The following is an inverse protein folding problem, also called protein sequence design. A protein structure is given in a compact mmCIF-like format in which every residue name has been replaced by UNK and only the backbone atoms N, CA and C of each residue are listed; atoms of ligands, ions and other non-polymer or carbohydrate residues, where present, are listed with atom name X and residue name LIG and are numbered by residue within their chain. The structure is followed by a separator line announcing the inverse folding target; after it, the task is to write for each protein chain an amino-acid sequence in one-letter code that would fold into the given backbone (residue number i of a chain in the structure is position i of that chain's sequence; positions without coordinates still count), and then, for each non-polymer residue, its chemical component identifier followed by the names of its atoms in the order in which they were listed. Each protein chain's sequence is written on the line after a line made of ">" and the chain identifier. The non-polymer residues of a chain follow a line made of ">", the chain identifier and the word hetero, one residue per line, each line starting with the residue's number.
data_IF_996765634404
#
_entry.id   IF_996765634404
#
_cell.length_a   1.000
_cell.length_b   1.000
_cell.length_c   1.000
_cell.angle_alpha   90.00
_cell.angle_beta   90.00
_cell.angle_gamma   90.00
#
_symmetry.space_group_name_H-M   'P 1'
#
loop_
_entity.id
_entity.type
_entity.pdbx_description
1 polymer ?
2 water ?
#
# COMPACT_ATOMS: atom_id res chain seq x y z
N UNK A 4 -10.59 -10.23 -11.90
CA UNK A 4 -10.66 -10.75 -13.31
C UNK A 4 -11.59 -9.88 -14.18
N UNK A 5 -12.81 -9.65 -13.70
CA UNK A 5 -13.83 -8.89 -14.44
C UNK A 5 -15.06 -8.65 -13.56
N UNK A 6 -15.45 -7.38 -13.42
CA UNK A 6 -16.46 -6.98 -12.42
C UNK A 6 -17.88 -6.69 -12.99
N UNK A 7 -18.87 -7.15 -12.23
CA UNK A 7 -20.28 -6.92 -12.47
C UNK A 7 -20.80 -6.06 -11.32
N UNK A 8 -21.28 -4.87 -11.68
CA UNK A 8 -21.86 -3.95 -10.74
C UNK A 8 -23.36 -4.14 -10.65
N UNK A 9 -23.90 -3.80 -9.48
CA UNK A 9 -25.35 -3.90 -9.26
C UNK A 9 -25.83 -3.03 -8.09
N UNK A 10 -27.16 -3.05 -7.91
CA UNK A 10 -27.83 -2.29 -6.88
C UNK A 10 -28.72 -3.21 -6.09
N UNK A 11 -28.66 -3.08 -4.77
CA UNK A 11 -29.55 -3.78 -3.86
C UNK A 11 -30.34 -2.81 -2.99
N UNK A 12 -30.85 -3.36 -1.89
CA UNK A 12 -31.74 -2.65 -0.97
C UNK A 12 -31.57 -3.20 0.43
N UNK A 13 -31.47 -2.31 1.41
CA UNK A 13 -31.36 -2.74 2.80
C UNK A 13 -31.89 -1.78 3.86
N UNK A 14 -32.24 -2.40 4.99
CA UNK A 14 -32.71 -1.71 6.17
C UNK A 14 -31.52 -1.56 7.09
N UNK A 15 -31.03 -0.33 7.23
CA UNK A 15 -29.93 -0.03 8.17
C UNK A 15 -30.35 1.06 9.16
N UNK A 16 -29.65 1.18 10.31
CA UNK A 16 -30.01 2.14 11.33
C UNK A 16 -30.42 3.52 10.79
N UNK A 17 -29.69 4.05 9.82
CA UNK A 17 -30.07 5.32 9.21
C UNK A 17 -31.37 5.24 8.42
N UNK A 18 -31.95 4.04 8.30
CA UNK A 18 -33.17 3.82 7.52
C UNK A 18 -33.14 2.82 6.35
N UNK A 19 -34.08 3.03 5.41
CA UNK A 19 -34.15 2.27 4.18
C UNK A 19 -33.09 2.78 3.25
N UNK A 20 -32.09 1.96 2.95
CA UNK A 20 -31.05 2.33 2.01
C UNK A 20 -31.10 1.46 0.76
N UNK A 21 -30.62 2.01 -0.35
CA UNK A 21 -30.29 1.21 -1.54
C UNK A 21 -28.82 0.79 -1.37
N UNK A 22 -28.22 0.12 -2.35
CA UNK A 22 -26.81 -0.28 -2.22
C UNK A 22 -26.06 -0.54 -3.53
N UNK A 23 -24.75 -0.38 -3.40
CA UNK A 23 -23.75 -0.74 -4.38
C UNK A 23 -23.42 -2.20 -4.15
N UNK A 24 -23.31 -2.95 -5.23
CA UNK A 24 -22.89 -4.35 -5.15
C UNK A 24 -21.87 -4.63 -6.23
N UNK A 25 -20.68 -5.06 -5.80
CA UNK A 25 -19.56 -5.29 -6.68
C UNK A 25 -19.24 -6.76 -6.60
N UNK A 26 -19.15 -7.40 -7.77
CA UNK A 26 -18.85 -8.81 -7.87
C UNK A 26 -17.63 -9.00 -8.73
N UNK A 27 -16.67 -9.73 -8.19
CA UNK A 27 -15.41 -9.99 -8.83
C UNK A 27 -14.97 -11.38 -8.45
N UNK A 28 -14.42 -12.08 -9.43
CA UNK A 28 -13.98 -13.42 -9.22
C UNK A 28 -12.48 -13.40 -9.11
N UNK A 29 -11.94 -14.14 -8.16
CA UNK A 29 -10.49 -14.29 -8.06
C UNK A 29 -10.08 -15.73 -8.11
N UNK A 30 -8.89 -15.91 -8.67
CA UNK A 30 -8.26 -17.18 -8.97
C UNK A 30 -7.40 -17.62 -7.77
N UNK A 31 -7.78 -17.17 -6.57
CA UNK A 31 -7.15 -17.60 -5.34
C UNK A 31 -8.25 -18.26 -4.53
N UNK A 32 -7.89 -19.05 -3.52
CA UNK A 32 -8.97 -19.68 -2.80
C UNK A 32 -9.55 -18.77 -1.71
N UNK A 33 -10.72 -19.15 -1.21
CA UNK A 33 -11.48 -18.40 -0.19
C UNK A 33 -10.67 -17.94 1.01
N UNK A 34 -9.87 -18.84 1.58
CA UNK A 34 -9.05 -18.50 2.76
C UNK A 34 -8.14 -17.32 2.47
N UNK A 35 -7.32 -17.49 1.45
CA UNK A 35 -6.31 -16.51 1.07
C UNK A 35 -6.97 -15.16 0.84
N UNK A 36 -8.13 -15.16 0.20
CA UNK A 36 -8.84 -13.93 -0.07
C UNK A 36 -9.38 -13.36 1.23
N UNK A 37 -9.93 -14.22 2.10
CA UNK A 37 -10.34 -13.81 3.45
C UNK A 37 -9.20 -13.15 4.24
N UNK A 38 -8.11 -13.87 4.42
CA UNK A 38 -6.90 -13.27 4.97
C UNK A 38 -6.51 -11.91 4.35
N UNK A 39 -6.61 -11.79 3.03
CA UNK A 39 -6.17 -10.59 2.31
C UNK A 39 -7.09 -9.42 2.54
N UNK A 40 -8.32 -9.74 2.94
CA UNK A 40 -9.38 -8.78 3.15
C UNK A 40 -9.64 -8.54 4.65
N UNK A 41 -8.92 -9.25 5.51
CA UNK A 41 -9.19 -9.19 6.95
C UNK A 41 -7.94 -9.15 7.84
N UNK A 42 -6.79 -9.67 7.40
CA UNK A 42 -5.55 -9.57 8.16
C UNK A 42 -4.91 -8.18 7.92
N UNK A 43 -4.80 -7.34 8.98
CA UNK A 43 -4.33 -5.97 8.76
C UNK A 43 -2.91 -5.85 8.19
N UNK A 44 -2.07 -6.86 8.40
CA UNK A 44 -0.76 -6.91 7.76
C UNK A 44 -0.83 -7.34 6.29
N UNK A 45 -2.03 -7.65 5.81
CA UNK A 45 -2.25 -7.87 4.39
C UNK A 45 -3.12 -6.77 3.78
N UNK A 46 -4.12 -6.29 4.53
CA UNK A 46 -4.92 -5.14 4.08
C UNK A 46 -3.99 -3.94 3.89
N UNK A 47 -2.89 -3.93 4.63
CA UNK A 47 -1.93 -2.84 4.59
C UNK A 47 -1.20 -2.70 3.27
N UNK A 48 -1.09 -3.81 2.54
CA UNK A 48 -0.43 -3.78 1.28
C UNK A 48 -1.25 -2.98 0.29
N UNK A 49 -2.51 -3.35 0.13
CA UNK A 49 -3.30 -2.85 -0.99
C UNK A 49 -4.25 -1.71 -0.63
N UNK A 50 -4.57 -1.55 0.65
CA UNK A 50 -5.47 -0.47 1.07
C UNK A 50 -4.94 0.16 2.37
N UNK A 51 -5.80 0.85 3.12
CA UNK A 51 -5.50 1.44 4.41
C UNK A 51 -5.72 0.46 5.54
N UNK A 52 -4.72 0.28 6.40
CA UNK A 52 -4.90 -0.60 7.56
C UNK A 52 -5.89 -0.08 8.61
N UNK A 53 -6.76 -0.97 9.12
CA UNK A 53 -7.64 -0.66 10.22
C UNK A 53 -6.99 -0.81 11.58
N UNK A 54 -7.50 -0.05 12.54
CA UNK A 54 -6.97 -0.02 13.89
C UNK A 54 -8.09 -0.03 14.93
N UNK A 55 -7.81 -0.70 16.04
CA UNK A 55 -8.81 -1.03 17.04
C UNK A 55 -8.73 -2.52 17.25
N UNK A 56 -9.70 -3.08 17.99
CA UNK A 56 -9.84 -4.52 18.13
C UNK A 56 -10.60 -5.06 16.93
N UNK A 57 -9.86 -5.68 16.01
CA UNK A 57 -10.46 -6.39 14.88
C UNK A 57 -11.01 -7.74 15.36
N UNK A 58 -12.27 -7.71 15.77
CA UNK A 58 -13.03 -8.90 16.16
C UNK A 58 -14.50 -8.48 16.22
N UNK A 59 -15.39 -9.45 16.27
CA UNK A 59 -16.83 -9.18 16.15
C UNK A 59 -17.30 -8.29 17.28
N UNK A 60 -18.18 -7.34 16.98
CA UNK A 60 -18.59 -6.32 17.96
C UNK A 60 -17.49 -5.33 18.32
N UNK A 61 -16.26 -5.59 17.88
CA UNK A 61 -15.16 -4.65 18.05
C UNK A 61 -15.29 -3.49 17.08
N UNK A 62 -14.20 -2.77 16.86
CA UNK A 62 -14.28 -1.58 16.03
C UNK A 62 -13.00 -1.24 15.30
N UNK A 63 -13.15 -0.40 14.28
CA UNK A 63 -12.08 -0.11 13.32
C UNK A 63 -12.03 1.37 12.98
N UNK A 64 -10.83 1.89 12.76
CA UNK A 64 -10.61 3.20 12.13
C UNK A 64 -9.54 3.05 11.09
N UNK A 65 -9.72 3.76 9.99
CA UNK A 65 -8.77 3.77 8.90
C UNK A 65 -8.20 5.19 8.86
N UNK A 66 -6.89 5.28 8.62
CA UNK A 66 -6.19 6.54 8.70
C UNK A 66 -6.63 7.55 7.64
N UNK A 67 -7.70 8.27 7.94
CA UNK A 67 -8.18 9.32 7.04
C UNK A 67 -9.69 9.39 7.13
N UNK A 68 -10.16 9.60 8.34
CA UNK A 68 -11.57 9.44 8.67
C UNK A 68 -11.97 8.00 8.90
N UNK A 69 -12.97 7.58 8.14
CA UNK A 69 -13.78 6.37 8.35
C UNK A 69 -13.42 5.47 9.49
N UNK A 70 -14.44 5.09 10.22
CA UNK A 70 -14.30 4.27 11.38
C UNK A 70 -15.59 3.52 11.40
N UNK A 71 -15.70 2.54 12.26
CA UNK A 71 -17.00 1.94 12.43
C UNK A 71 -16.87 0.75 13.32
N UNK A 72 -17.97 0.03 13.42
CA UNK A 72 -17.99 -1.14 14.27
C UNK A 72 -18.01 -2.38 13.42
N UNK A 73 -17.74 -3.49 14.09
CA UNK A 73 -17.65 -4.76 13.45
C UNK A 73 -18.87 -5.50 13.91
N UNK A 74 -19.95 -5.34 13.16
CA UNK A 74 -21.23 -5.97 13.47
C UNK A 74 -21.12 -7.50 13.35
N UNK A 75 -20.82 -8.00 12.14
CA UNK A 75 -20.76 -9.45 11.89
C UNK A 75 -19.42 -9.90 11.29
N UNK A 76 -18.92 -11.04 11.79
CA UNK A 76 -17.69 -11.64 11.28
C UNK A 76 -17.84 -13.16 11.28
N UNK A 77 -18.04 -13.71 10.08
CA UNK A 77 -18.24 -15.15 9.86
C UNK A 77 -17.11 -15.65 8.97
N UNK A 78 -15.90 -15.78 9.53
CA UNK A 78 -14.76 -16.21 8.69
C UNK A 78 -14.99 -17.63 8.17
N UNK A 79 -14.58 -17.92 6.92
CA UNK A 79 -13.89 -17.05 5.97
C UNK A 79 -14.84 -16.49 4.92
N UNK A 80 -16.11 -16.29 5.27
CA UNK A 80 -17.16 -15.96 4.29
C UNK A 80 -17.65 -14.52 4.38
N UNK A 81 -18.15 -14.15 5.55
CA UNK A 81 -18.92 -12.92 5.65
C UNK A 81 -18.33 -11.92 6.63
N UNK A 82 -18.59 -10.66 6.37
CA UNK A 82 -18.01 -9.58 7.12
C UNK A 82 -18.97 -8.43 6.94
N UNK A 83 -19.55 -7.95 8.05
CA UNK A 83 -20.35 -6.73 8.05
C UNK A 83 -19.79 -5.74 9.09
N UNK A 84 -19.76 -4.48 8.69
CA UNK A 84 -19.26 -3.42 9.51
C UNK A 84 -20.07 -2.16 9.27
N UNK A 85 -20.14 -1.29 10.28
CA UNK A 85 -20.77 0.02 10.12
C UNK A 85 -19.74 0.94 9.52
N UNK A 86 -20.17 2.10 9.07
CA UNK A 86 -19.32 2.95 8.30
C UNK A 86 -19.67 4.42 8.57
N UNK A 87 -18.88 5.06 9.45
CA UNK A 87 -19.16 6.44 9.85
C UNK A 87 -18.14 7.42 9.23
N UNK A 88 -18.65 8.51 8.63
CA UNK A 88 -17.81 9.53 8.01
C UNK A 88 -18.39 10.95 8.17
N UNK A 89 -17.49 11.89 8.43
CA UNK A 89 -17.84 13.21 8.98
C UNK A 89 -19.14 13.89 8.48
N UNK A 90 -19.19 14.23 7.19
CA UNK A 90 -20.36 14.95 6.68
C UNK A 90 -21.49 14.02 6.24
N UNK A 91 -21.38 12.74 6.57
CA UNK A 91 -22.16 11.69 5.94
C UNK A 91 -23.12 10.98 6.89
N UNK A 92 -24.24 10.45 6.36
CA UNK A 92 -25.09 9.55 7.14
C UNK A 92 -24.34 8.26 7.33
N UNK A 93 -24.78 7.45 8.28
CA UNK A 93 -24.08 6.22 8.60
C UNK A 93 -24.45 5.21 7.55
N UNK A 94 -23.51 4.33 7.26
CA UNK A 94 -23.61 3.37 6.18
C UNK A 94 -23.32 1.99 6.72
N UNK A 95 -23.39 1.00 5.85
CA UNK A 95 -23.09 -0.38 6.22
C UNK A 95 -22.44 -1.02 5.03
N UNK A 96 -21.41 -1.82 5.27
CA UNK A 96 -20.66 -2.48 4.23
C UNK A 96 -20.61 -3.97 4.54
N UNK A 97 -20.65 -4.80 3.49
CA UNK A 97 -20.62 -6.24 3.69
C UNK A 97 -19.79 -6.93 2.66
N UNK A 98 -19.01 -7.89 3.11
CA UNK A 98 -18.24 -8.70 2.22
C UNK A 98 -18.70 -10.13 2.36
N UNK A 99 -19.03 -10.76 1.23
CA UNK A 99 -19.29 -12.19 1.14
C UNK A 99 -18.31 -12.81 0.14
N UNK A 100 -17.59 -13.83 0.59
CA UNK A 100 -16.75 -14.64 -0.26
C UNK A 100 -17.39 -16.01 -0.41
N UNK A 101 -17.58 -16.47 -1.64
CA UNK A 101 -18.09 -17.81 -1.91
C UNK A 101 -17.12 -18.56 -2.79
N UNK A 102 -17.03 -19.88 -2.57
CA UNK A 102 -16.24 -20.72 -3.42
C UNK A 102 -16.92 -20.85 -4.78
N UNK A 103 -16.14 -20.70 -5.83
CA UNK A 103 -16.49 -21.14 -7.16
C UNK A 103 -15.28 -21.97 -7.59
N UNK A 104 -15.45 -23.29 -7.58
CA UNK A 104 -14.33 -24.22 -7.82
C UNK A 104 -13.11 -23.91 -6.98
N UNK A 105 -11.94 -23.91 -7.63
CA UNK A 105 -10.66 -23.58 -6.98
C UNK A 105 -10.50 -22.09 -6.60
N UNK A 106 -11.46 -21.24 -7.00
CA UNK A 106 -11.38 -19.80 -6.77
C UNK A 106 -12.46 -19.23 -5.86
N UNK A 107 -12.66 -17.92 -5.92
CA UNK A 107 -13.67 -17.28 -5.06
C UNK A 107 -14.44 -16.16 -5.77
N UNK A 108 -15.76 -16.08 -5.52
CA UNK A 108 -16.59 -14.96 -6.02
C UNK A 108 -16.79 -13.90 -4.93
N UNK A 109 -15.92 -12.92 -4.88
CA UNK A 109 -16.06 -11.85 -3.89
C UNK A 109 -17.32 -11.07 -4.16
N UNK A 110 -18.00 -10.63 -3.09
CA UNK A 110 -19.10 -9.69 -3.22
C UNK A 110 -19.00 -8.62 -2.16
N UNK A 111 -18.96 -7.38 -2.59
CA UNK A 111 -18.86 -6.28 -1.67
C UNK A 111 -20.00 -5.31 -1.87
N UNK A 112 -20.82 -5.18 -0.83
CA UNK A 112 -22.02 -4.35 -0.85
C UNK A 112 -21.95 -3.31 0.23
N UNK A 113 -22.06 -2.06 -0.20
CA UNK A 113 -22.09 -0.91 0.68
C UNK A 113 -23.47 -0.29 0.50
N UNK A 114 -24.21 -0.23 1.59
CA UNK A 114 -25.55 0.32 1.61
C UNK A 114 -25.53 1.66 2.32
N UNK A 115 -26.30 2.60 1.79
CA UNK A 115 -26.39 3.95 2.31
C UNK A 115 -27.64 4.64 1.81
N UNK A 116 -28.25 5.43 2.69
CA UNK A 116 -29.51 6.13 2.41
C UNK A 116 -29.27 7.38 1.55
N UNK A 117 -28.00 7.74 1.37
CA UNK A 117 -27.63 8.89 0.55
C UNK A 117 -27.41 8.54 -0.93
N UNK A 118 -28.30 9.02 -1.79
CA UNK A 118 -28.16 8.81 -3.24
C UNK A 118 -26.82 9.27 -3.78
N UNK A 119 -26.35 10.43 -3.32
CA UNK A 119 -25.05 10.98 -3.69
C UNK A 119 -23.93 10.02 -3.29
N UNK A 121 -24.10 6.83 -3.00
CA UNK A 121 -24.09 5.52 -3.66
C UNK A 121 -22.91 5.46 -4.63
N UNK A 122 -22.96 6.35 -5.61
CA UNK A 122 -21.92 6.46 -6.61
C UNK A 122 -20.56 6.45 -5.90
N UNK A 123 -20.32 7.50 -5.10
CA UNK A 123 -19.02 7.75 -4.44
C UNK A 123 -18.35 6.54 -3.82
N UNK A 124 -19.17 5.61 -3.36
CA UNK A 124 -18.71 4.46 -2.63
C UNK A 124 -18.45 3.28 -3.59
N UNK A 125 -19.39 3.02 -4.49
CA UNK A 125 -19.19 2.06 -5.57
C UNK A 125 -17.87 2.29 -6.27
N UNK A 126 -17.64 3.53 -6.69
CA UNK A 126 -16.40 3.89 -7.35
C UNK A 126 -15.22 3.72 -6.38
N UNK A 127 -15.36 4.18 -5.15
CA UNK A 127 -14.30 4.12 -4.17
C UNK A 127 -13.86 2.72 -3.85
N UNK A 128 -14.81 1.81 -3.77
CA UNK A 128 -14.44 0.41 -3.58
C UNK A 128 -13.81 -0.21 -4.81
N UNK A 129 -14.28 0.19 -5.98
CA UNK A 129 -13.74 -0.38 -7.21
C UNK A 129 -12.27 -0.04 -7.35
N UNK A 131 -10.28 0.62 -4.95
CA UNK A 131 -9.60 -0.16 -3.92
C UNK A 131 -9.47 -1.63 -4.29
N UNK A 132 -10.52 -2.20 -4.86
CA UNK A 132 -10.48 -3.60 -5.29
C UNK A 132 -9.45 -3.82 -6.41
N UNK A 133 -9.12 -2.78 -7.18
CA UNK A 133 -7.97 -2.86 -8.12
C UNK A 133 -6.72 -3.29 -7.41
N UNK A 134 -6.44 -2.67 -6.27
CA UNK A 134 -5.21 -2.95 -5.54
C UNK A 134 -5.26 -4.31 -4.83
N UNK A 135 -6.46 -4.73 -4.42
CA UNK A 135 -6.63 -6.12 -4.02
C UNK A 135 -6.24 -7.04 -5.18
N UNK A 136 -6.85 -6.82 -6.33
CA UNK A 136 -6.52 -7.56 -7.54
C UNK A 136 -5.03 -7.59 -7.77
N UNK A 138 -2.76 -7.06 -5.66
CA UNK A 138 -2.14 -7.71 -4.51
C UNK A 138 -2.21 -9.22 -4.66
N UNK A 139 -3.39 -9.73 -4.99
CA UNK A 139 -3.54 -11.14 -5.36
C UNK A 139 -2.88 -11.35 -6.71
N UNK A 159 -3.13 10.29 -10.57
CA UNK A 159 -4.45 10.75 -11.00
C UNK A 159 -4.43 11.70 -12.20
N UNK A 160 -4.13 11.18 -13.41
CA UNK A 160 -4.74 11.64 -14.67
C UNK A 160 -5.43 10.46 -15.38
N UNK A 161 -4.68 9.37 -15.56
CA UNK A 161 -5.24 8.07 -15.92
C UNK A 161 -6.28 7.60 -14.89
N UNK A 164 -9.73 9.44 -15.12
CA UNK A 164 -10.52 8.90 -16.23
C UNK A 164 -11.24 7.63 -15.80
N UNK A 165 -10.51 6.72 -15.17
CA UNK A 165 -11.10 5.50 -14.61
C UNK A 165 -12.13 5.82 -13.51
N UNK A 166 -11.92 6.91 -12.76
CA UNK A 166 -12.88 7.32 -11.73
C UNK A 166 -14.13 7.83 -12.38
N UNK A 167 -13.92 8.63 -13.41
CA UNK A 167 -15.01 9.26 -14.11
C UNK A 167 -15.91 8.33 -14.94
N UNK A 168 -15.32 7.33 -15.61
CA UNK A 168 -16.13 6.31 -16.31
C UNK A 168 -16.90 5.53 -15.30
N UNK A 169 -16.20 5.00 -14.31
CA UNK A 169 -16.84 4.20 -13.27
C UNK A 169 -17.99 4.98 -12.61
N UNK A 170 -17.81 6.28 -12.40
CA UNK A 170 -18.90 7.10 -11.88
C UNK A 170 -20.11 7.16 -12.80
N UNK A 171 -19.88 7.27 -14.10
CA UNK A 171 -20.98 7.24 -15.08
C UNK A 171 -21.75 5.92 -15.03
N UNK A 172 -21.04 4.81 -14.86
CA UNK A 172 -21.68 3.50 -14.73
C UNK A 172 -22.60 3.39 -13.52
N UNK A 173 -22.11 3.78 -12.35
CA UNK A 173 -22.95 3.79 -11.16
C UNK A 173 -24.07 4.87 -11.27
N UNK A 174 -23.71 6.05 -11.78
CA UNK A 174 -24.70 7.11 -11.96
C UNK A 174 -25.85 6.65 -12.84
N UNK A 175 -25.52 5.96 -13.94
CA UNK A 175 -26.53 5.49 -14.90
C UNK A 175 -27.36 4.35 -14.35
N UNK A 176 -26.75 3.46 -13.58
CA UNK A 176 -27.49 2.41 -12.88
C UNK A 176 -28.43 3.00 -11.81
N UNK A 177 -28.02 4.09 -11.17
CA UNK A 177 -28.82 4.72 -10.11
C UNK A 177 -30.02 5.46 -10.69
N UNK A 178 -29.83 6.07 -11.85
CA UNK A 178 -30.95 6.47 -12.72
C UNK A 178 -31.77 5.24 -13.13
N UNK A 179 -33.05 5.22 -12.75
CA UNK A 179 -33.94 4.09 -12.98
C UNK A 179 -33.42 2.81 -12.33
N UNK B 4 10.94 8.17 -11.20
CA UNK B 4 11.05 8.23 -12.69
C UNK B 4 12.47 8.62 -13.14
N UNK B 5 12.79 8.35 -14.41
CA UNK B 5 14.10 8.66 -15.03
C UNK B 5 15.27 8.06 -14.27
N UNK B 6 15.30 6.73 -14.16
CA UNK B 6 16.09 6.09 -13.13
C UNK B 6 17.55 5.84 -13.57
N UNK B 7 18.48 6.16 -12.68
CA UNK B 7 19.92 6.02 -12.91
C UNK B 7 20.50 5.14 -11.80
N UNK B 8 21.27 4.13 -12.20
CA UNK B 8 21.91 3.22 -11.25
C UNK B 8 23.42 3.41 -11.20
N UNK B 9 23.95 3.45 -9.98
CA UNK B 9 25.39 3.54 -9.80
C UNK B 9 25.86 2.70 -8.61
N UNK B 10 27.18 2.62 -8.46
CA UNK B 10 27.83 1.96 -7.34
C UNK B 10 28.65 2.99 -6.62
N UNK B 11 28.52 3.02 -5.31
CA UNK B 11 29.35 3.82 -4.43
C UNK B 11 30.05 2.92 -3.42
N UNK B 12 30.61 3.54 -2.40
CA UNK B 12 31.35 2.82 -1.36
C UNK B 12 31.15 3.49 -0.04
N UNK B 13 31.06 2.70 1.03
CA UNK B 13 30.99 3.30 2.37
C UNK B 13 31.55 2.35 3.44
N UNK B 14 32.19 2.93 4.47
CA UNK B 14 32.65 2.11 5.60
C UNK B 14 31.50 2.02 6.58
N UNK B 15 31.03 0.80 6.79
CA UNK B 15 29.96 0.58 7.75
C UNK B 15 30.51 -0.28 8.90
N UNK B 16 29.71 -0.45 9.97
CA UNK B 16 30.12 -1.37 11.02
C UNK B 16 30.52 -2.75 10.52
N UNK B 17 29.78 -3.32 9.57
CA UNK B 17 30.16 -4.63 9.00
C UNK B 17 31.43 -4.56 8.15
N UNK B 18 31.89 -3.33 7.84
CA UNK B 18 33.18 -3.11 7.17
C UNK B 18 33.16 -2.25 5.88
N UNK B 19 34.17 -2.50 5.06
CA UNK B 19 34.35 -1.78 3.80
C UNK B 19 33.33 -2.30 2.82
N UNK B 20 32.36 -1.45 2.51
CA UNK B 20 31.18 -1.87 1.80
C UNK B 20 31.04 -1.16 0.46
N UNK B 21 30.57 -1.90 -0.53
CA UNK B 21 30.05 -1.27 -1.76
C UNK B 21 28.65 -0.78 -1.47
N UNK B 22 28.13 0.07 -2.33
CA UNK B 22 26.75 0.53 -2.19
C UNK B 22 26.02 0.52 -3.51
N UNK B 23 24.70 0.65 -3.40
CA UNK B 23 23.76 0.79 -4.50
C UNK B 23 23.25 2.21 -4.43
N UNK B 24 23.28 2.93 -5.54
CA UNK B 24 22.67 4.27 -5.62
C UNK B 24 21.62 4.28 -6.71
N UNK B 25 20.42 4.70 -6.33
CA UNK B 25 19.35 4.91 -7.26
C UNK B 25 19.00 6.39 -7.24
N UNK B 26 19.24 7.05 -8.38
CA UNK B 26 18.79 8.42 -8.58
C UNK B 26 17.53 8.38 -9.43
N UNK B 27 16.55 9.16 -9.00
CA UNK B 27 15.30 9.35 -9.69
C UNK B 27 14.92 10.81 -9.46
N UNK B 28 14.04 11.34 -10.30
CA UNK B 28 13.47 12.66 -10.06
C UNK B 28 11.96 12.60 -10.09
N UNK B 29 11.32 13.31 -9.17
CA UNK B 29 9.87 13.36 -9.09
C UNK B 29 9.36 14.78 -9.33
N UNK B 30 8.10 14.89 -9.73
CA UNK B 30 7.50 16.18 -9.94
C UNK B 30 6.69 16.58 -8.70
N UNK B 31 7.39 16.70 -7.60
CA UNK B 31 6.76 17.08 -6.35
C UNK B 31 7.83 17.77 -5.52
N UNK B 32 7.44 18.74 -4.68
CA UNK B 32 8.41 19.46 -3.83
C UNK B 32 9.10 18.59 -2.77
N UNK B 33 10.35 18.94 -2.45
CA UNK B 33 11.19 18.20 -1.49
C UNK B 33 10.48 17.80 -0.21
N UNK B 34 9.70 18.73 0.35
CA UNK B 34 9.04 18.50 1.62
C UNK B 34 7.99 17.39 1.53
N UNK B 35 7.33 17.27 0.36
CA UNK B 35 6.33 16.21 0.12
C UNK B 35 6.96 14.84 -0.08
N UNK B 36 8.10 14.77 -0.75
CA UNK B 36 8.75 13.48 -1.00
C UNK B 36 9.32 12.94 0.30
N UNK B 37 10.01 13.80 1.05
CA UNK B 37 10.41 13.48 2.42
C UNK B 37 9.21 12.98 3.22
N UNK B 38 8.10 13.70 3.16
CA UNK B 38 6.89 13.23 3.82
C UNK B 38 6.55 11.79 3.39
N UNK B 39 6.64 11.53 2.10
CA UNK B 39 6.29 10.22 1.54
C UNK B 39 7.22 9.10 1.98
N UNK B 40 8.37 9.45 2.57
CA UNK B 40 9.43 8.49 2.87
C UNK B 40 9.75 8.38 4.37
N UNK B 41 9.26 9.29 5.19
CA UNK B 41 9.48 9.25 6.63
C UNK B 41 8.21 9.24 7.47
N UNK B 42 7.06 9.63 6.91
CA UNK B 42 5.79 9.52 7.64
C UNK B 42 5.29 8.08 7.47
N UNK B 43 5.17 7.34 8.58
CA UNK B 43 4.78 5.93 8.48
C UNK B 43 3.35 5.68 7.95
N UNK B 44 2.44 6.63 8.14
CA UNK B 44 1.09 6.51 7.58
C UNK B 44 1.10 6.74 6.06
N UNK B 45 2.13 7.43 5.57
CA UNK B 45 2.32 7.65 4.15
C UNK B 45 3.20 6.60 3.53
N UNK B 46 4.23 6.15 4.26
CA UNK B 46 5.04 5.02 3.81
C UNK B 46 4.16 3.77 3.68
N UNK B 47 3.26 3.55 4.63
CA UNK B 47 2.42 2.36 4.63
C UNK B 47 1.61 2.18 3.34
N UNK B 48 1.23 3.28 2.69
CA UNK B 48 0.53 3.21 1.40
C UNK B 48 1.39 2.53 0.32
N UNK B 49 2.67 2.92 0.22
CA UNK B 49 3.52 2.43 -0.86
C UNK B 49 4.61 1.43 -0.48
N UNK B 50 4.85 1.25 0.80
CA UNK B 50 5.81 0.25 1.24
C UNK B 50 5.23 -0.44 2.47
N UNK B 51 6.06 -0.74 3.46
CA UNK B 51 5.64 -1.36 4.70
C UNK B 51 5.77 -0.29 5.79
N UNK B 52 4.94 -0.34 6.82
CA UNK B 52 5.02 0.69 7.85
C UNK B 52 6.14 0.43 8.86
N UNK B 53 7.01 1.43 9.06
CA UNK B 53 8.03 1.30 10.09
C UNK B 53 7.44 1.52 11.47
N UNK B 54 7.68 0.57 12.39
CA UNK B 54 7.18 0.67 13.75
C UNK B 54 8.35 0.72 14.76
N UNK B 55 8.26 1.67 15.68
CA UNK B 55 9.26 1.89 16.73
C UNK B 55 9.03 3.25 17.38
N UNK B 56 10.10 3.92 17.80
CA UNK B 56 10.00 5.36 18.09
C UNK B 56 10.77 6.08 16.99
N UNK B 57 10.04 6.47 15.96
CA UNK B 57 10.62 6.91 14.70
C UNK B 57 11.21 8.32 14.82
N UNK B 58 12.30 8.42 15.57
CA UNK B 58 13.10 9.64 15.67
C UNK B 58 14.56 9.24 15.58
N UNK B 59 15.44 10.22 15.35
CA UNK B 59 16.87 9.95 15.33
C UNK B 59 17.29 9.36 16.68
N UNK B 60 18.16 8.35 16.62
CA UNK B 60 18.50 7.55 17.79
C UNK B 60 17.57 6.36 17.97
N UNK B 61 16.38 6.41 17.39
CA UNK B 61 15.38 5.38 17.61
C UNK B 61 15.64 4.09 16.89
N UNK B 62 14.55 3.48 16.42
CA UNK B 62 14.60 2.24 15.68
C UNK B 62 13.34 2.11 14.87
N UNK B 63 13.27 1.03 14.12
CA UNK B 63 12.05 0.67 13.42
C UNK B 63 12.08 -0.83 13.15
N UNK B 64 10.98 -1.38 12.63
CA UNK B 64 10.94 -2.80 12.26
C UNK B 64 9.89 -3.04 11.19
N UNK B 65 10.27 -3.61 10.05
CA UNK B 65 9.38 -3.76 8.90
C UNK B 65 8.87 -5.19 8.79
N UNK B 66 7.55 -5.36 8.90
CA UNK B 66 6.92 -6.66 8.73
C UNK B 66 7.58 -7.38 7.58
N UNK B 67 8.03 -8.60 7.82
CA UNK B 67 8.46 -9.49 6.74
C UNK B 67 9.84 -9.26 6.18
N UNK B 68 10.47 -8.11 6.47
CA UNK B 68 11.91 -7.95 6.21
C UNK B 68 12.57 -6.77 6.93
N UNK B 69 13.83 -6.91 7.27
CA UNK B 69 14.63 -5.81 7.84
C UNK B 69 14.07 -5.14 9.08
N UNK B 70 14.85 -5.12 10.16
CA UNK B 70 14.66 -4.11 11.19
C UNK B 70 15.92 -3.22 11.22
N UNK B 71 15.92 -2.14 11.99
CA UNK B 71 17.13 -1.36 12.10
C UNK B 71 17.09 -0.21 13.07
N UNK B 72 18.25 0.43 13.19
CA UNK B 72 18.36 1.71 13.90
C UNK B 72 18.19 2.89 12.97
N UNK B 73 17.74 4.00 13.55
CA UNK B 73 17.71 5.27 12.87
C UNK B 73 18.98 6.01 13.31
N UNK B 74 20.00 5.92 12.45
CA UNK B 74 21.31 6.54 12.70
C UNK B 74 21.32 8.06 12.53
N UNK B 75 20.52 8.58 11.58
CA UNK B 75 20.58 10.02 11.22
C UNK B 75 19.29 10.53 10.55
N UNK B 76 18.76 11.63 11.09
CA UNK B 76 17.57 12.27 10.56
C UNK B 76 17.89 13.74 10.43
N UNK B 77 17.60 14.30 9.26
CA UNK B 77 17.90 15.69 8.96
C UNK B 77 16.84 16.18 8.03
N UNK B 78 15.61 16.34 8.56
CA UNK B 78 14.48 16.75 7.70
C UNK B 78 14.80 18.04 6.96
N UNK B 79 14.26 18.20 5.74
CA UNK B 79 13.55 17.23 4.93
C UNK B 79 14.54 16.55 3.98
N UNK B 80 15.80 16.46 4.38
CA UNK B 80 16.91 16.23 3.46
C UNK B 80 17.65 14.91 3.62
N UNK B 81 18.04 14.56 4.84
CA UNK B 81 18.90 13.39 5.02
C UNK B 81 18.39 12.40 6.08
N UNK B 82 18.44 11.12 5.74
CA UNK B 82 17.99 10.07 6.61
C UNK B 82 18.95 8.91 6.46
N UNK B 83 19.57 8.48 7.57
CA UNK B 83 20.44 7.30 7.57
C UNK B 83 19.90 6.22 8.54
N UNK B 84 20.02 4.96 8.12
CA UNK B 84 19.54 3.85 8.91
C UNK B 84 20.42 2.62 8.71
N UNK B 85 20.64 1.89 9.79
CA UNK B 85 21.20 0.54 9.70
C UNK B 85 20.08 -0.37 9.27
N UNK B 86 20.45 -1.55 8.82
CA UNK B 86 19.53 -2.44 8.17
C UNK B 86 19.94 -3.89 8.49
N UNK B 87 19.16 -4.54 9.35
CA UNK B 87 19.49 -5.90 9.81
C UNK B 87 18.44 -6.90 9.37
N UNK B 88 18.91 -8.02 8.83
CA UNK B 88 18.06 -9.12 8.44
C UNK B 88 18.65 -10.45 8.89
N UNK B 89 17.80 -11.43 9.15
CA UNK B 89 18.19 -12.77 9.59
C UNK B 89 19.58 -13.23 9.08
N UNK B 90 19.61 -13.83 7.89
CA UNK B 90 20.84 -14.51 7.43
C UNK B 90 21.75 -13.60 6.65
N UNK B 91 21.90 -12.36 7.09
CA UNK B 91 22.69 -11.40 6.37
C UNK B 91 23.36 -10.40 7.29
N UNK B 92 24.57 -9.95 6.92
CA UNK B 92 25.28 -8.94 7.69
C UNK B 92 24.56 -7.61 7.71
N UNK B 93 24.71 -6.86 8.80
CA UNK B 93 24.07 -5.55 8.97
C UNK B 93 24.52 -4.54 7.94
N UNK B 94 23.56 -3.89 7.30
CA UNK B 94 23.85 -2.92 6.26
C UNK B 94 23.50 -1.55 6.75
N UNK B 95 23.66 -0.58 5.86
CA UNK B 95 23.27 0.79 6.12
C UNK B 95 22.63 1.34 4.87
N UNK B 96 21.44 1.92 5.02
CA UNK B 96 20.75 2.57 3.93
C UNK B 96 20.64 4.05 4.26
N UNK B 97 20.54 4.86 3.22
CA UNK B 97 20.37 6.28 3.40
C UNK B 97 19.64 6.90 2.24
N UNK B 98 18.81 7.88 2.56
CA UNK B 98 18.02 8.60 1.59
C UNK B 98 18.43 10.06 1.63
N UNK B 99 18.78 10.62 0.46
CA UNK B 99 19.09 12.03 0.31
C UNK B 99 18.20 12.71 -0.72
N UNK B 100 17.48 13.72 -0.28
CA UNK B 100 16.68 14.52 -1.17
C UNK B 100 17.37 15.86 -1.41
N UNK B 101 16.99 16.52 -2.49
CA UNK B 101 17.49 17.85 -2.81
C UNK B 101 16.55 18.50 -3.82
N UNK B 102 16.39 19.82 -3.68
CA UNK B 102 15.47 20.56 -4.53
C UNK B 102 16.10 20.73 -5.89
N UNK B 103 15.29 20.49 -6.93
CA UNK B 103 15.63 20.94 -8.28
C UNK B 103 14.40 21.60 -8.89
N UNK B 104 14.44 22.93 -8.90
CA UNK B 104 13.30 23.74 -9.29
C UNK B 104 12.14 23.61 -8.31
N UNK B 105 10.99 23.18 -8.84
CA UNK B 105 9.78 22.92 -8.07
C UNK B 105 9.57 21.39 -7.98
N UNK B 106 10.68 20.66 -7.90
CA UNK B 106 10.67 19.21 -7.81
C UNK B 106 11.85 18.73 -6.97
N UNK B 107 12.05 17.41 -6.93
CA UNK B 107 13.09 16.86 -6.06
C UNK B 107 13.88 15.71 -6.67
N UNK B 108 15.19 15.71 -6.38
CA UNK B 108 16.09 14.60 -6.72
C UNK B 108 16.25 13.69 -5.50
N UNK B 109 15.72 12.49 -5.64
CA UNK B 109 15.83 11.48 -4.61
C UNK B 109 17.03 10.63 -4.91
N UNK B 110 17.86 10.45 -3.88
CA UNK B 110 18.96 9.51 -3.90
C UNK B 110 18.80 8.57 -2.74
N UNK B 111 18.67 7.28 -3.06
CA UNK B 111 18.70 6.23 -2.07
C UNK B 111 19.90 5.31 -2.30
N UNK B 112 20.66 5.08 -1.21
CA UNK B 112 21.88 4.28 -1.23
C UNK B 112 21.82 3.11 -0.25
N UNK B 113 22.18 1.92 -0.71
CA UNK B 113 22.29 0.80 0.20
C UNK B 113 23.71 0.25 0.26
N UNK B 114 24.38 0.56 1.38
CA UNK B 114 25.75 0.14 1.59
C UNK B 114 25.81 -1.22 2.30
N UNK B 115 26.39 -2.21 1.62
CA UNK B 115 26.61 -3.54 2.19
C UNK B 115 27.95 -4.09 1.75
N UNK B 116 28.50 -4.93 2.62
CA UNK B 116 29.77 -5.61 2.42
C UNK B 116 29.55 -6.85 1.58
N UNK B 117 28.29 -7.29 1.52
CA UNK B 117 27.91 -8.48 0.78
C UNK B 117 27.55 -8.19 -0.69
N UNK B 118 28.37 -8.72 -1.59
CA UNK B 118 28.20 -8.53 -3.02
C UNK B 118 26.85 -9.05 -3.49
N UNK B 119 26.54 -10.29 -3.14
CA UNK B 119 25.23 -10.88 -3.39
C UNK B 119 24.12 -9.93 -3.00
N UNK B 121 24.02 -6.76 -2.56
CA UNK B 121 23.93 -5.55 -3.41
C UNK B 121 22.87 -5.69 -4.52
N UNK B 122 23.06 -6.70 -5.39
CA UNK B 122 22.12 -7.04 -6.43
C UNK B 122 20.71 -7.12 -5.83
N UNK B 123 20.50 -8.05 -4.92
CA UNK B 123 19.22 -8.25 -4.25
C UNK B 123 18.58 -6.94 -3.85
N UNK B 124 19.39 -6.11 -3.21
CA UNK B 124 18.96 -4.88 -2.58
C UNK B 124 18.80 -3.73 -3.62
N UNK B 125 19.51 -3.84 -4.74
CA UNK B 125 19.29 -2.93 -5.86
C UNK B 125 17.98 -3.21 -6.56
N UNK B 126 17.70 -4.48 -6.83
CA UNK B 126 16.41 -4.88 -7.39
C UNK B 126 15.29 -4.46 -6.43
N UNK B 127 15.45 -4.83 -5.16
CA UNK B 127 14.43 -4.62 -4.13
C UNK B 127 14.01 -3.18 -3.93
N UNK B 128 14.97 -2.29 -3.87
CA UNK B 128 14.62 -0.87 -3.73
C UNK B 128 13.97 -0.28 -4.97
N UNK B 129 14.30 -0.80 -6.15
CA UNK B 129 13.66 -0.34 -7.38
C UNK B 129 12.21 -0.78 -7.45
N UNK B 131 10.25 -1.32 -4.87
CA UNK B 131 9.52 -0.53 -3.91
C UNK B 131 9.33 0.88 -4.44
N UNK B 132 10.36 1.41 -5.09
CA UNK B 132 10.30 2.79 -5.56
C UNK B 132 9.37 2.98 -6.75
N UNK B 133 9.09 1.91 -7.49
CA UNK B 133 8.03 2.01 -8.51
C UNK B 133 6.74 2.45 -7.86
N UNK B 134 6.50 1.96 -6.65
CA UNK B 134 5.27 2.23 -5.93
C UNK B 134 5.30 3.55 -5.16
N UNK B 135 6.48 4.06 -4.83
CA UNK B 135 6.57 5.44 -4.33
C UNK B 135 6.09 6.41 -5.42
N UNK B 136 6.62 6.24 -6.63
CA UNK B 136 6.22 7.00 -7.80
C UNK B 136 4.76 6.92 -8.20
N UNK B 138 2.31 6.44 -6.06
CA UNK B 138 1.66 7.16 -4.98
C UNK B 138 1.79 8.68 -5.11
N UNK B 139 2.89 9.14 -5.67
CA UNK B 139 3.15 10.58 -5.77
C UNK B 139 2.24 11.19 -6.84
N UNK B 140 1.84 10.37 -7.80
CA UNK B 140 0.80 10.71 -8.78
C UNK B 140 -0.39 9.78 -8.60
N UNK B 141 -0.36 8.61 -9.26
CA UNK B 141 -1.52 7.70 -9.39
C UNK B 141 -2.14 7.14 -8.12
N UNK B 142 -1.94 5.85 -7.84
CA UNK B 142 -2.41 5.20 -6.57
C UNK B 142 -1.58 3.94 -6.23
N UNK B 158 1.61 -7.94 -9.68
CA UNK B 158 1.70 -9.20 -10.39
C UNK B 158 2.94 -10.01 -10.05
N UNK B 159 3.00 -11.24 -10.55
CA UNK B 159 4.22 -12.02 -10.49
C UNK B 159 4.29 -12.95 -11.71
N UNK B 160 4.33 -12.35 -12.93
CA UNK B 160 4.87 -12.88 -14.17
C UNK B 160 5.66 -11.78 -14.91
N UNK B 161 5.02 -10.63 -15.14
CA UNK B 161 5.72 -9.40 -15.52
C UNK B 161 6.63 -8.87 -14.42
N UNK B 164 9.75 -10.70 -14.75
CA UNK B 164 10.61 -10.27 -15.86
C UNK B 164 11.31 -8.98 -15.47
N UNK B 165 10.53 -8.00 -15.04
CA UNK B 165 11.12 -6.75 -14.56
C UNK B 165 12.31 -7.02 -13.62
N UNK B 166 12.12 -7.91 -12.63
CA UNK B 166 13.14 -8.15 -11.58
C UNK B 166 14.40 -8.81 -12.07
N UNK B 167 14.23 -9.72 -13.02
CA UNK B 167 15.35 -10.39 -13.66
C UNK B 167 16.13 -9.36 -14.47
N UNK B 168 15.39 -8.54 -15.21
CA UNK B 168 15.95 -7.47 -16.02
C UNK B 168 16.80 -6.53 -15.19
N UNK B 169 16.32 -6.17 -14.00
CA UNK B 169 17.06 -5.25 -13.15
C UNK B 169 18.16 -5.95 -12.36
N UNK B 170 18.01 -7.25 -12.14
CA UNK B 170 19.12 -8.06 -11.66
C UNK B 170 20.31 -7.89 -12.58
N UNK B 171 20.05 -7.85 -13.87
CA UNK B 171 21.12 -7.76 -14.87
C UNK B 171 21.80 -6.40 -14.90
N UNK B 172 21.01 -5.34 -14.92
CA UNK B 172 21.55 -3.99 -14.84
C UNK B 172 22.51 -3.90 -13.67
N UNK B 173 21.99 -4.15 -12.49
CA UNK B 173 22.77 -4.09 -11.24
C UNK B 173 23.98 -5.04 -11.24
N UNK B 174 23.76 -6.27 -11.71
CA UNK B 174 24.85 -7.24 -11.82
C UNK B 174 25.92 -6.77 -12.79
N UNK B 175 25.48 -6.33 -13.98
CA UNK B 175 26.39 -5.87 -15.01
C UNK B 175 27.25 -4.76 -14.44
N UNK B 176 26.62 -3.81 -13.77
CA UNK B 176 27.38 -2.81 -13.01
C UNK B 176 28.36 -3.48 -12.01
N UNK B 177 27.86 -4.39 -11.19
CA UNK B 177 28.69 -5.02 -10.13
C UNK B 177 29.93 -5.79 -10.64
N UNK B 178 29.88 -6.33 -11.86
CA UNK B 178 31.08 -6.97 -12.44
C UNK B 178 32.03 -5.90 -13.03
N UNK B 179 33.05 -5.56 -12.22
CA UNK B 179 33.98 -4.46 -12.52
C UNK B 179 33.35 -3.11 -12.21
#
# INVERSE_FOLDING_TARGET
>A
ASGQATERALGRRTIPAGEARSIIIRQRYDAPVDEVWSACTDPNRINRWFIEPKGDLREGGNFALQGNASGDILRCEPPRRLTISWVYEGKPDSEVELRLSEEGDGTLLELEHATTSEQXLVEVGVGWEXALDFLGXFIRGDLPGGPVPEDAAEEFEPSPEXXRISQERGEAWAALVHSGS
>B
ASGQATERALGRRTIPAGEARSIIIRQRYDAPVDEVWSACTDPNRINRWFIEPKGDLREGGNFALQGNASGDILRCEPPRRLTISWVYEGKPDSEVELRLSEEGDGTLLELEHATTSEQXLVEVGVGWEXALDFLGXFIRGDLPGGPVPEDAAEEFEPSPEXXRISQERGEAWAALVHSGS
#
